data_IF_429548943121
#
_entry.id   IF_429548943121
#
_cell.length_a   1.000
_cell.length_b   1.000
_cell.length_c   1.000
_cell.angle_alpha   90.00
_cell.angle_beta   90.00
_cell.angle_gamma   90.00
#
_symmetry.space_group_name_H-M   'P 1'
#
loop_
_entity.id
_entity.type
_entity.pdbx_description
1 polymer ?
#
# COMPACT_ATOMS: atom_id res chain seq x y z
N UNK A 1 3.36 9.02 -11.86
CA UNK A 1 3.82 9.01 -10.59
C UNK A 1 3.63 7.62 -10.04
N UNK A 2 4.02 7.27 -9.22
CA UNK A 2 3.61 6.02 -8.19
C UNK A 2 3.57 6.10 -6.54
N UNK A 3 2.48 5.66 -5.94
CA UNK A 3 2.41 6.34 -4.60
C UNK A 3 2.47 4.60 -3.95
N UNK A 4 3.23 4.66 -2.44
CA UNK A 4 3.57 3.73 -1.82
C UNK A 4 2.48 4.07 -0.68
N UNK A 5 1.19 3.30 -0.13
CA UNK A 5 0.49 3.70 0.75
C UNK A 5 1.01 3.05 1.68
N UNK A 6 1.35 3.41 2.93
CA UNK A 6 1.50 2.59 4.14
C UNK A 6 0.78 3.03 4.65
N UNK A 7 -0.45 3.88 5.15
CA UNK A 7 -1.33 3.90 5.83
C UNK A 7 -2.26 4.69 5.54
N UNK A 8 -3.57 5.02 6.39
CA UNK A 8 -4.60 5.74 6.18
C UNK A 8 -5.49 6.59 6.84
N UNK A 9 -5.83 7.67 7.23
CA UNK A 9 -6.11 8.46 8.00
C UNK A 9 -7.75 7.58 8.72
N UNK A 10 -8.16 7.36 8.18
CA UNK A 10 -9.47 6.82 8.49
C UNK A 10 -9.35 5.34 9.36
N UNK A 11 -8.31 4.75 9.27
CA UNK A 11 -7.90 3.46 9.89
C UNK A 11 -6.69 3.22 9.51
N UNK A 12 -5.41 3.45 11.00
CA UNK A 12 -4.18 3.73 11.15
C UNK A 12 -4.44 1.92 11.71
N UNK A 13 -3.00 1.14 11.25
CA UNK A 13 -2.73 -0.05 11.35
C UNK A 13 -3.80 -0.88 10.54
N UNK A 14 -4.50 -0.43 9.62
CA UNK A 14 -6.01 -1.68 8.87
C UNK A 14 -5.36 -1.61 6.97
N UNK A 15 -5.31 -2.76 6.74
CA UNK A 15 -5.46 -2.63 5.29
C UNK A 15 -6.82 -2.01 4.75
N UNK A 16 -6.98 -2.25 3.39
CA UNK A 16 -8.10 -1.89 2.33
C UNK A 16 -8.95 -2.99 3.17
N UNK A 17 -10.54 -2.68 2.40
CA UNK A 17 -11.62 -3.70 3.00
C UNK A 17 -12.45 -3.27 1.82
N UNK A 18 -13.01 -4.25 1.40
CA UNK A 18 -13.84 -4.63 -0.01
C UNK A 18 -15.21 -5.20 0.49
N UNK A 19 -16.38 -4.99 0.89
CA UNK A 19 -17.48 -6.20 1.55
C UNK A 19 -17.36 -6.78 0.32
N UNK A 20 -17.93 -8.02 0.50
CA UNK A 20 -18.83 -8.60 -0.48
C UNK A 20 -19.68 -7.94 -1.77
N UNK A 21 -20.34 -7.59 -1.39
CA UNK A 21 -21.80 -6.49 -2.11
C UNK A 21 -21.11 -5.93 -2.93
N UNK A 22 -19.67 -5.52 -2.85
CA UNK A 22 -19.11 -4.49 -3.70
C UNK A 22 -18.38 -5.31 -5.11
N UNK A 23 -17.94 -6.59 -4.47
CA UNK A 23 -17.03 -6.87 -4.99
C UNK A 23 -16.97 -8.05 -6.88
N UNK A 24 -17.34 -6.81 -7.12
CA UNK A 24 -17.93 -7.57 -8.95
C UNK A 24 -17.00 -8.24 -9.48
N UNK A 25 -17.91 -8.79 -10.33
CA UNK A 25 -17.21 -9.42 -11.65
C UNK A 25 -16.01 -8.84 -12.39
N UNK A 26 -15.95 -7.51 -12.62
CA UNK A 26 -15.07 -6.58 -13.15
C UNK A 26 -14.03 -6.45 -12.17
N UNK A 27 -14.53 -5.82 -11.01
CA UNK A 27 -13.50 -6.21 -9.75
C UNK A 27 -12.79 -7.19 -9.48
N UNK A 28 -13.06 -8.16 -9.71
CA UNK A 28 -12.62 -9.55 -9.42
C UNK A 28 -11.49 -10.32 -10.50
N UNK A 29 -12.08 -9.99 -12.09
CA UNK A 29 -11.27 -9.73 -12.96
C UNK A 29 -9.74 -8.69 -13.07
N UNK A 30 -10.14 -7.27 -12.49
CA UNK A 30 -9.34 -6.18 -12.43
C UNK A 30 -8.34 -6.51 -11.21
N UNK A 31 -8.27 -7.11 -9.97
CA UNK A 31 -7.80 -7.63 -9.01
C UNK A 31 -7.65 -9.46 -8.73
N UNK A 32 -7.67 -10.00 -9.71
CA UNK A 32 -7.51 -11.48 -9.24
C UNK A 32 -7.79 -12.41 -8.31
N UNK A 33 -8.88 -11.79 -7.99
CA UNK A 33 -8.98 -12.43 -6.47
C UNK A 33 -10.53 -13.18 -6.63
N UNK A 34 -10.77 -14.43 -5.75
CA UNK A 34 -12.06 -14.86 -5.72
C UNK A 34 -13.51 -14.02 -5.36
N UNK A 35 -13.91 -14.66 -6.69
CA UNK A 35 -16.02 -13.43 -6.49
C UNK A 35 -16.34 -13.95 -5.50
N UNK A 36 -17.38 -12.77 -5.01
CA UNK A 36 -18.31 -12.67 -4.28
C UNK A 36 -17.77 -13.50 -2.90
N UNK A 37 -16.51 -12.92 -2.66
CA UNK A 37 -15.80 -12.73 -1.26
C UNK A 37 -15.78 -11.52 -0.93
N UNK A 38 -15.57 -10.89 0.43
CA UNK A 38 -14.71 -9.50 1.16
C UNK A 38 -13.65 -9.61 1.22
N UNK A 39 -13.09 -8.59 0.62
CA UNK A 39 -10.97 -8.56 0.29
C UNK A 39 -10.72 -7.59 1.60
N UNK A 40 -10.21 -8.48 2.57
CA UNK A 40 -9.44 -8.10 3.45
C UNK A 40 -7.97 -7.59 3.12
N UNK A 41 -7.32 -6.58 2.67
CA UNK A 41 -5.65 -6.45 2.25
C UNK A 41 -5.13 -6.70 3.95
N UNK A 42 -3.86 -7.19 3.85
CA UNK A 42 -2.92 -7.18 5.26
C UNK A 42 -2.59 -5.81 5.80
N UNK A 43 -2.67 -5.80 6.72
CA UNK A 43 -1.80 -4.39 7.41
C UNK A 43 -0.96 -4.22 7.05
N UNK A 44 0.04 -4.10 6.42
CA UNK A 44 1.06 -4.24 6.36
C UNK A 44 1.72 -4.39 4.60
N UNK A 45 3.15 -3.98 4.07
CA UNK A 45 2.94 -4.37 3.02
C UNK A 45 4.11 -5.50 3.21
N UNK A 46 4.24 -6.95 2.14
CA UNK A 46 4.18 -7.80 2.24
C UNK A 46 6.34 -7.66 1.71
N UNK A 47 6.27 -6.74 0.94
CA UNK A 47 8.02 -6.72 0.30
C UNK A 47 9.05 -5.98 1.45
N UNK A 48 8.34 -5.75 2.14
CA UNK A 48 9.34 -5.32 3.16
C UNK A 48 8.55 -4.95 5.00
N UNK A 49 9.92 -4.95 5.89
CA UNK A 49 9.29 -5.06 7.46
C UNK A 49 9.26 -3.52 7.94
N UNK A 50 10.37 -2.59 7.27
CA UNK A 50 10.89 -1.73 7.97
C UNK A 50 11.51 -0.36 7.21
N UNK A 51 11.95 0.51 7.49
CA UNK A 51 12.15 1.98 7.05
C UNK A 51 13.28 1.27 5.97
N UNK A 52 14.50 0.73 6.34
CA UNK A 52 15.64 0.00 6.19
C UNK A 52 15.26 -0.92 4.69
N UNK A 53 14.32 -1.78 4.61
CA UNK A 53 13.74 -2.18 3.13
C UNK A 53 12.64 -1.24 2.35
N UNK A 54 12.05 0.20 2.83
CA UNK A 54 11.20 0.70 1.95
C UNK A 54 12.47 1.44 1.15
N UNK A 55 13.56 2.05 1.50
CA UNK A 55 13.93 2.63 0.61
C UNK A 55 14.57 2.10 -0.77
N UNK A 56 15.28 0.54 -0.61
CA UNK A 56 15.45 -0.37 -2.04
C UNK A 56 14.44 -0.58 -2.42
N UNK A 57 13.11 -0.86 -1.57
CA UNK A 57 11.93 -0.91 -2.24
C UNK A 57 11.71 0.25 -3.57
N UNK A 58 11.61 1.40 -2.87
CA UNK A 58 11.47 2.88 -3.68
C UNK A 58 12.15 2.92 -4.85
N UNK A 59 13.81 2.45 -4.60
CA UNK A 59 14.53 2.51 -5.88
C UNK A 59 14.09 1.77 -6.82
N UNK A 60 14.18 0.09 -6.16
CA UNK A 60 13.30 -0.67 -7.20
C UNK A 60 12.02 -0.14 -7.96
N UNK A 61 11.50 0.40 -7.47
CA UNK A 61 10.10 0.84 -7.96
C UNK A 61 10.71 2.10 -9.36
N UNK A 62 11.43 2.77 -8.92
CA UNK A 62 11.60 3.65 -9.95
C UNK A 62 12.38 3.27 -10.89
N UNK A 63 13.06 2.09 -10.57
CA UNK A 63 13.86 1.83 -11.98
C UNK A 63 13.06 1.09 -13.02
N UNK A 64 11.95 0.02 -12.03
CA UNK A 64 10.60 -0.78 -13.03
C UNK A 64 10.05 0.23 -13.74
N UNK A 65 9.76 1.57 -13.48
CA UNK A 65 9.02 2.41 -14.05
C UNK A 65 9.76 3.76 -15.03
N UNK A 66 10.69 3.25 -15.02
CA UNK A 66 11.30 3.92 -16.25
C UNK A 66 11.62 5.14 -15.49
N UNK A 67 11.64 5.39 -14.13
CA UNK A 67 12.16 6.84 -13.79
C UNK A 67 11.32 7.56 -13.01
N UNK A 68 10.04 7.05 -12.70
CA UNK A 68 8.84 7.91 -12.67
C UNK A 68 8.84 7.98 -10.86
N UNK A 69 8.24 9.41 -10.43
CA UNK A 69 8.45 10.00 -9.38
C UNK A 69 7.57 8.92 -7.88
N UNK A 70 8.28 8.39 -7.21
CA UNK A 70 7.81 7.61 -6.41
C UNK A 70 7.46 8.12 -5.06
N UNK A 71 6.12 8.27 -4.37
CA UNK A 71 5.52 8.81 -3.03
C UNK A 71 5.42 7.96 -2.50
N UNK A 72 5.32 8.56 -0.85
CA UNK A 72 4.42 7.51 -0.38
C UNK A 72 3.47 8.36 0.83
N UNK A 73 1.97 7.36 1.43
CA UNK A 73 1.22 7.90 1.50
C UNK A 73 1.39 7.69 3.31
N UNK A 74 1.57 8.53 3.98
CA UNK A 74 1.60 7.86 5.41
C UNK A 74 0.22 8.71 6.60
N UNK A 75 0.30 8.51 7.58
CA UNK A 75 -0.87 9.11 8.84
C UNK A 75 0.18 9.16 10.50
N UNK A 76 0.85 10.62 10.30
CA UNK A 76 1.57 10.68 11.45
C UNK A 76 0.83 10.48 12.51
N UNK A 77 1.11 9.60 13.41
CA UNK A 77 1.39 9.54 14.60
C UNK A 77 2.41 10.25 15.84
N UNK A 78 3.66 9.13 15.39
CA UNK A 78 4.94 10.32 15.97
C UNK A 78 5.56 11.07 14.94
N UNK A 79 6.19 12.18 14.83
CA UNK A 79 7.06 12.81 14.26
C UNK A 79 8.48 12.31 13.71
N UNK A 80 8.91 11.61 14.66
CA UNK A 80 10.16 10.55 14.65
C UNK A 80 10.07 10.02 13.50
N UNK A 81 8.61 8.87 12.91
CA UNK A 81 8.50 8.22 12.13
C UNK A 81 8.57 8.79 10.79
N UNK A 82 8.74 10.17 10.56
CA UNK A 82 8.75 10.65 8.95
C UNK A 82 9.96 11.52 9.42
N UNK A 83 11.01 11.69 10.11
CA UNK A 83 12.15 12.23 10.25
C UNK A 83 13.33 11.01 9.93
N UNK A 84 12.60 9.71 10.57
CA UNK A 84 13.60 8.88 9.52
C UNK A 84 13.61 7.87 8.66
N UNK A 85 12.60 8.65 7.76
CA UNK A 85 12.36 8.40 6.52
C UNK A 85 13.22 9.32 5.70
N UNK A 86 12.90 10.67 5.89
CA UNK A 86 13.33 11.71 5.00
C UNK A 86 14.78 12.39 6.14
#
# INVERSE_FOLDING_TARGET
MIEIKLSQGAKRGHGGVLPVRKNTVQIVKIRGVLPNTTILSPPSHSAFKDIKGLIPFIAKLRQLSNGKLIGFKLCIGNTREFKMIC
#
